data_IF_553505487673
#
_entry.id   IF_553505487673
#
_cell.length_a   1.000
_cell.length_b   1.000
_cell.length_c   1.000
_cell.angle_alpha   90.00
_cell.angle_beta   90.00
_cell.angle_gamma   90.00
#
_symmetry.space_group_name_H-M   'P 1'
#
loop_
_entity.id
_entity.type
_entity.pdbx_description
1 polymer ?
#
# COMPACT_ATOMS: atom_id res chain seq x y z
N UNK A 1 -19.02 0.96 -7.06
CA UNK A 1 -18.16 -0.11 -6.62
C UNK A 1 -19.32 -1.18 -5.58
N UNK A 2 -19.04 -2.62 -6.11
CA UNK A 2 -20.10 -3.28 -5.72
C UNK A 2 -20.36 -3.18 -4.55
N UNK A 3 -21.41 -3.09 -3.64
CA UNK A 3 -21.19 -3.02 -2.14
C UNK A 3 -21.47 -4.13 -1.22
N UNK A 4 -20.22 -4.69 -1.45
CA UNK A 4 -20.09 -6.02 -0.63
C UNK A 4 -19.51 -6.16 0.54
N UNK A 5 -20.39 -6.04 1.89
CA UNK A 5 -20.53 -6.11 3.41
C UNK A 5 -18.75 -6.77 3.36
N UNK A 6 -18.69 -7.98 3.20
CA UNK A 6 -17.07 -8.72 3.47
C UNK A 6 -15.62 -7.73 2.58
N UNK A 7 -16.04 -6.94 1.43
CA UNK A 7 -14.56 -6.55 0.96
C UNK A 7 -14.60 -5.32 2.11
N UNK A 8 -15.89 -4.24 2.57
CA UNK A 8 -15.63 -3.22 3.57
C UNK A 8 -14.77 -4.11 5.35
N UNK A 9 -15.35 -5.02 5.06
CA UNK A 9 -15.00 -5.38 6.50
C UNK A 9 -13.19 -5.71 6.23
N UNK A 10 -12.29 -6.60 4.98
CA UNK A 10 -11.19 -6.88 4.88
C UNK A 10 -11.37 -5.46 4.60
N UNK A 11 -11.13 -4.66 4.28
CA UNK A 11 -10.45 -3.02 4.08
C UNK A 11 -10.49 -2.58 5.33
N UNK A 12 -11.55 -2.51 6.54
CA UNK A 12 -11.11 -1.77 7.76
C UNK A 12 -9.68 -2.60 8.23
N UNK A 13 -10.16 -4.41 8.39
CA UNK A 13 -9.19 -4.67 9.17
C UNK A 13 -7.17 -4.61 8.59
N UNK A 14 -7.57 -4.45 7.08
CA UNK A 14 -6.32 -4.47 6.53
C UNK A 14 -6.16 -2.34 6.68
N UNK A 15 -6.68 -2.16 6.99
CA UNK A 15 -6.57 -0.52 7.00
C UNK A 15 -6.10 -0.16 8.58
N UNK A 16 -6.28 -0.95 9.69
CA UNK A 16 -6.11 -1.11 11.10
C UNK A 16 -4.93 -1.48 11.58
N UNK A 17 -4.79 -2.57 10.47
CA UNK A 17 -3.23 -3.64 10.56
C UNK A 17 -1.96 -2.49 10.12
N UNK A 18 -2.46 -1.96 8.96
CA UNK A 18 -1.55 -0.60 8.35
C UNK A 18 -1.25 0.65 9.42
N UNK A 19 -2.49 1.10 9.70
CA UNK A 19 -2.50 2.14 10.98
C UNK A 19 -1.92 1.79 12.36
N UNK A 20 -1.54 0.44 12.85
CA UNK A 20 -0.86 0.12 13.69
C UNK A 20 0.74 -0.14 13.54
N UNK A 21 0.94 -0.99 12.28
CA UNK A 21 2.55 -1.43 11.68
C UNK A 21 2.99 0.42 11.29
N UNK A 22 2.32 1.47 10.91
CA UNK A 22 2.79 3.04 10.94
C UNK A 22 3.20 3.47 12.36
N UNK A 23 2.37 2.89 13.38
CA UNK A 23 2.76 3.26 14.87
C UNK A 23 3.97 2.90 15.25
N UNK A 24 4.47 2.09 15.06
CA UNK A 24 5.46 1.02 15.22
C UNK A 24 6.82 1.43 14.31
N UNK A 25 6.70 1.84 13.10
CA UNK A 25 7.65 2.15 12.57
C UNK A 25 8.07 3.68 13.49
N UNK A 26 6.94 4.68 13.22
CA UNK A 26 7.07 5.77 13.77
C UNK A 26 7.84 5.85 15.09
N UNK A 27 7.86 4.65 16.36
CA UNK A 27 8.63 4.63 17.37
C UNK A 27 9.86 3.68 17.50
N UNK A 28 10.32 3.35 16.20
CA UNK A 28 11.59 2.92 15.52
C UNK A 28 12.90 3.72 15.76
N UNK A 29 14.05 3.01 16.86
CA UNK A 29 15.15 4.17 17.00
C UNK A 29 16.21 4.07 15.84
N UNK A 30 15.27 3.59 14.90
CA UNK A 30 16.33 3.17 13.69
C UNK A 30 15.61 3.65 12.62
N UNK A 31 16.36 3.94 11.51
CA UNK A 31 15.90 3.98 9.76
C UNK A 31 15.06 2.81 9.60
N UNK A 32 13.65 3.09 9.02
CA UNK A 32 13.10 1.94 8.84
C UNK A 32 12.57 2.42 7.47
N UNK A 33 13.56 0.97 6.10
CA UNK A 33 13.16 0.84 5.06
C UNK A 33 11.67 -0.27 4.48
N UNK A 34 10.68 0.03 4.05
CA UNK A 34 9.62 -0.49 3.68
C UNK A 34 10.21 -0.69 2.11
N UNK A 35 9.79 -1.49 1.67
CA UNK A 35 9.44 -2.06 0.45
C UNK A 35 8.31 -2.54 -0.24
N UNK A 36 7.99 -2.15 -0.74
CA UNK A 36 6.29 -2.94 -1.39
C UNK A 36 6.48 -2.72 -3.07
N UNK A 37 5.32 -3.51 -3.52
CA UNK A 37 5.17 -3.63 -5.21
C UNK A 37 4.12 -2.34 -5.55
N UNK A 38 4.05 -1.59 -6.64
CA UNK A 38 3.50 -1.06 -7.52
C UNK A 38 2.77 -2.27 -8.24
N UNK A 39 1.48 -2.34 -8.03
CA UNK A 39 0.25 -2.96 -8.58
C UNK A 39 -0.84 -2.24 -9.71
N UNK A 40 -0.61 -1.26 -9.71
CA UNK A 40 -1.69 -0.70 -10.37
C UNK A 40 -1.41 -0.19 -11.97
N UNK A 41 0.02 -0.36 -12.06
CA UNK A 41 0.32 0.27 -13.57
C UNK A 41 0.36 -0.91 -14.66
N UNK A 42 -0.35 -2.04 -14.46
CA UNK A 42 -0.92 -2.80 -15.12
C UNK A 42 -2.34 -2.97 -15.62
N UNK A 43 -2.68 -3.91 -16.25
CA UNK A 43 -4.18 -4.05 -17.13
C UNK A 43 -5.28 -4.70 -15.56
N UNK A 44 -6.45 -4.11 -15.63
CA UNK A 44 -7.44 -4.32 -14.75
C UNK A 44 -7.98 -6.17 -14.82
N UNK A 45 -7.31 -6.60 -13.42
CA UNK A 45 -7.77 -7.95 -13.67
C UNK A 45 -8.90 -8.57 -13.63
N UNK A 46 -9.67 -9.57 -14.66
CA UNK A 46 -10.97 -10.21 -14.74
C UNK A 46 -11.36 -10.66 -13.71
N UNK A 47 -10.70 -11.19 -12.46
CA UNK A 47 -11.30 -11.97 -12.03
C UNK A 47 -11.57 -10.73 -10.71
N UNK A 48 -12.40 -10.78 -9.81
CA UNK A 48 -13.03 -9.80 -8.55
C UNK A 48 -11.87 -9.61 -7.36
N UNK A 49 -11.13 -10.52 -6.84
CA UNK A 49 -10.20 -10.63 -5.76
C UNK A 49 -9.33 -9.99 -6.33
N UNK A 50 -8.78 -10.08 -7.84
CA UNK A 50 -7.27 -9.17 -8.19
C UNK A 50 -7.61 -7.98 -8.24
N UNK A 51 -9.08 -7.20 -8.46
CA UNK A 51 -9.09 -5.86 -8.25
C UNK A 51 -9.19 -5.63 -7.11
N UNK A 52 -10.26 -5.95 -6.30
CA UNK A 52 -9.80 -6.19 -4.68
C UNK A 52 -8.24 -6.04 -3.90
N UNK A 53 -7.65 -6.39 -4.67
CA UNK A 53 -6.65 -7.00 -4.40
C UNK A 53 -5.17 -5.41 -4.60
N UNK A 54 -5.52 -5.49 -6.08
CA UNK A 54 -4.68 -4.02 -6.75
C UNK A 54 -5.42 -2.73 -6.32
N UNK A 55 -6.72 -2.72 -5.62
CA UNK A 55 -6.60 -1.27 -5.39
C UNK A 55 -6.70 -0.78 -3.43
N UNK A 56 -6.73 -2.66 -2.75
CA UNK A 56 -6.36 -2.14 -1.63
C UNK A 56 -4.56 -1.74 -1.26
N UNK A 57 -3.79 -2.49 -2.48
CA UNK A 57 -2.90 -2.67 -2.45
C UNK A 57 -2.10 -0.76 -2.58
N UNK A 58 -2.84 -0.21 -3.73
CA UNK A 58 -2.68 1.84 -4.13
C UNK A 58 -3.12 2.27 -2.65
N UNK A 59 -4.48 2.08 -2.11
CA UNK A 59 -4.85 2.67 -0.69
C UNK A 59 -2.92 2.24 0.58
N UNK A 60 -3.14 1.25 0.50
CA UNK A 60 -2.00 0.76 1.57
C UNK A 60 -0.49 1.95 1.45
N UNK A 61 -0.50 1.91 -0.43
CA UNK A 61 0.87 2.15 -0.42
C UNK A 61 0.77 3.80 -0.71
N UNK A 62 -0.22 4.27 -0.65
CA UNK A 62 -0.67 5.57 -0.46
C UNK A 62 -0.65 6.07 0.97
N UNK A 63 -0.94 5.45 1.47
CA UNK A 63 -0.39 5.66 3.05
C UNK A 63 0.25 5.62 3.93
N UNK A 64 1.52 4.56 3.08
CA UNK A 64 2.80 4.40 4.11
C UNK A 64 3.88 5.42 2.87
N UNK A 65 3.17 6.35 1.58
CA UNK A 65 4.11 7.40 1.18
C UNK A 65 4.01 8.48 1.89
N UNK A 66 2.79 8.67 2.35
CA UNK A 66 2.14 10.07 3.12
C UNK A 66 2.83 10.09 4.37
N UNK A 67 3.11 8.88 4.97
CA UNK A 67 4.13 8.67 5.94
C UNK A 67 5.65 8.54 6.36
N UNK A 68 6.01 8.30 5.18
CA UNK A 68 7.10 7.97 4.74
C UNK A 68 7.87 9.37 5.06
N UNK A 69 9.20 9.41 5.39
CA UNK A 69 10.53 10.99 5.12
C UNK A 69 10.38 10.91 3.60
N UNK A 70 11.13 9.89 2.88
CA UNK A 70 11.56 9.71 1.48
C UNK A 70 10.98 8.71 1.08
N UNK A 71 10.20 8.66 -0.06
CA UNK A 71 9.55 7.93 -1.24
C UNK A 71 10.55 7.53 -2.57
N UNK A 72 10.57 6.61 -3.15
CA UNK A 72 11.28 6.35 -4.19
C UNK A 72 10.66 4.97 -4.76
N UNK A 73 10.40 5.27 -5.96
CA UNK A 73 9.95 4.00 -7.25
C UNK A 73 11.18 3.69 -8.07
N UNK A 74 11.31 2.66 -8.65
CA UNK A 74 12.11 1.84 -8.80
C UNK A 74 11.56 0.58 -10.16
N UNK A 75 12.42 1.31 -11.16
CA UNK A 75 12.27 0.70 -12.30
C UNK A 75 13.41 0.00 -13.23
N UNK A 76 13.44 -0.81 -13.74
CA UNK A 76 15.11 -1.26 -14.34
C UNK A 76 16.24 -1.13 -13.49
N UNK A 77 16.05 -1.20 -12.40
CA UNK A 77 17.59 -1.11 -11.15
C UNK A 77 17.48 0.45 -11.37
N UNK A 78 17.08 0.85 -11.64
CA UNK A 78 17.01 2.87 -11.21
C UNK A 78 16.00 2.99 -10.51
N UNK A 79 16.25 3.97 -9.27
CA UNK A 79 15.57 4.90 -8.36
C UNK A 79 15.06 6.15 -8.62
N UNK A 80 13.67 6.61 -8.84
CA UNK A 80 13.41 7.73 -8.79
C UNK A 80 12.58 7.97 -7.73
N UNK A 81 12.97 9.34 -7.05
CA UNK A 81 12.51 9.92 -5.99
C UNK A 81 11.06 10.74 -6.32
N UNK A 82 9.93 10.01 -5.54
CA UNK A 82 9.15 10.78 -5.52
C UNK A 82 8.47 11.92 -4.32
N UNK A 83 9.02 11.33 -3.61
CA UNK A 83 8.82 12.65 -2.11
C UNK A 83 10.41 12.38 -1.74
#
# INVERSE_FOLDING_TARGET
LIDNKLEKIIENEIASFFDNFLKLLKSARFDSIVVSNEVGLGIVPSYPFGRIFRDLMGVVNKKMAAAADEVYFFVAGLKQKLK
#
